data_IF_430471692232
#
_entry.id   IF_430471692232
#
_cell.length_a   1.000
_cell.length_b   1.000
_cell.length_c   1.000
_cell.angle_alpha   90.00
_cell.angle_beta   90.00
_cell.angle_gamma   90.00
#
_symmetry.space_group_name_H-M   'P 1'
#
loop_
_entity.id
_entity.type
_entity.pdbx_description
1 polymer ?
#
# COMPACT_ATOMS: atom_id res chain seq x y z
N UNK A 1 4.22 5.69 -10.12
CA UNK A 1 5.41 5.79 -9.09
C UNK A 1 5.45 6.82 -8.20
N UNK A 2 5.24 6.99 -6.84
CA UNK A 2 4.94 8.73 -6.22
C UNK A 2 6.59 9.26 -5.35
N UNK A 3 7.63 8.17 -5.26
CA UNK A 3 8.76 9.03 -5.18
C UNK A 3 9.90 8.06 -5.40
N UNK A 4 10.91 8.58 -6.10
CA UNK A 4 12.43 8.10 -6.44
C UNK A 4 13.36 7.58 -5.62
N UNK A 5 14.51 6.67 -6.40
CA UNK A 5 15.31 6.08 -5.53
C UNK A 5 16.22 7.03 -5.07
N UNK A 6 16.82 8.51 -5.54
CA UNK A 6 17.51 9.34 -4.76
C UNK A 6 16.43 9.97 -3.36
N UNK A 7 15.38 10.06 -3.26
CA UNK A 7 14.61 10.72 -2.19
C UNK A 7 14.09 9.31 -1.44
N UNK A 8 14.80 8.31 -1.41
CA UNK A 8 14.75 7.13 -0.49
C UNK A 8 16.69 7.38 0.19
N UNK A 9 17.10 7.35 -0.73
CA UNK A 9 18.72 7.81 -0.26
C UNK A 9 19.35 8.92 0.57
N UNK A 10 18.22 10.08 0.10
CA UNK A 10 18.47 11.45 0.91
C UNK A 10 17.55 11.30 2.23
N UNK A 11 16.20 10.17 2.57
CA UNK A 11 15.25 10.45 3.27
C UNK A 11 16.34 8.99 4.46
N UNK A 12 16.41 7.56 4.03
CA UNK A 12 17.44 6.88 4.74
C UNK A 12 19.03 7.10 4.10
N UNK A 13 20.23 7.69 5.05
CA UNK A 13 21.47 7.73 4.84
C UNK A 13 21.90 6.87 3.91
N UNK A 14 22.91 6.55 2.81
CA UNK A 14 23.14 5.80 2.17
C UNK A 14 23.63 4.38 2.68
N UNK A 15 24.48 4.59 4.26
CA UNK A 15 24.82 3.39 5.10
C UNK A 15 23.58 2.68 5.70
N UNK A 16 22.87 3.53 6.04
CA UNK A 16 21.61 2.57 6.60
C UNK A 16 20.65 1.74 6.02
N UNK A 17 20.53 3.01 4.55
CA UNK A 17 20.05 1.76 3.42
C UNK A 17 20.48 0.57 3.13
N UNK A 18 21.84 0.53 2.66
CA UNK A 18 23.05 -0.65 2.50
C UNK A 18 23.42 -1.61 3.64
N UNK A 19 22.61 -1.00 4.83
CA UNK A 19 22.65 -2.27 6.21
C UNK A 19 21.25 -3.21 5.73
N UNK A 20 20.26 -2.68 5.04
CA UNK A 20 18.87 -3.24 4.32
C UNK A 20 18.86 -3.89 3.31
N UNK A 21 19.48 -3.62 1.84
CA UNK A 21 19.63 -3.86 1.09
C UNK A 21 21.51 -3.72 0.56
N UNK A 22 21.82 -4.50 0.76
CA UNK A 22 23.29 -5.09 0.51
C UNK A 22 23.51 -5.16 -0.53
N UNK A 23 22.44 -5.45 -1.81
CA UNK A 23 22.50 -5.62 -3.09
C UNK A 23 23.56 -4.56 -3.74
N UNK A 24 24.06 -4.45 -4.81
CA UNK A 24 25.00 -3.41 -5.71
C UNK A 24 24.41 -2.86 -7.02
N UNK A 25 25.25 -1.81 -7.55
CA UNK A 25 24.60 -1.96 -9.60
C UNK A 25 22.96 -2.18 -9.89
N UNK A 26 23.33 -2.65 -10.69
CA UNK A 26 21.75 -2.98 -11.24
C UNK A 26 20.65 -3.30 -10.35
N UNK A 27 21.58 -4.16 -9.58
CA UNK A 27 20.03 -5.49 -8.48
C UNK A 27 19.73 -4.29 -7.19
N UNK A 28 20.73 -3.60 -6.71
CA UNK A 28 20.20 -2.57 -6.00
C UNK A 28 19.31 -1.84 -6.80
N UNK A 29 19.07 -1.74 -7.93
CA UNK A 29 18.18 -0.35 -8.23
C UNK A 29 17.03 -1.34 -8.59
N UNK A 30 16.74 -2.30 -9.21
CA UNK A 30 16.36 -3.55 -9.51
C UNK A 30 15.11 -3.32 -8.10
N UNK A 31 15.39 -3.66 -6.62
CA UNK A 31 15.28 -4.24 -5.61
C UNK A 31 14.45 -2.71 -5.03
N UNK A 32 15.19 -1.58 -4.82
CA UNK A 32 14.67 -0.49 -4.74
C UNK A 32 13.51 -0.34 -5.69
N UNK A 33 13.30 -0.35 -6.72
CA UNK A 33 12.38 0.25 -8.07
C UNK A 33 10.96 -0.83 -7.23
N UNK A 34 11.43 -2.26 -6.55
CA UNK A 34 10.30 -2.99 -6.65
C UNK A 34 9.78 -2.52 -5.37
N UNK A 35 10.32 -1.71 -4.07
CA UNK A 35 9.93 -1.35 -2.94
C UNK A 35 9.04 -0.23 -3.58
N UNK A 36 9.64 0.66 -4.27
CA UNK A 36 8.88 1.96 -5.14
C UNK A 36 7.33 1.79 -5.41
N UNK A 37 7.81 0.44 -6.50
CA UNK A 37 6.64 0.18 -7.22
C UNK A 37 5.33 -0.15 -6.12
N UNK A 38 5.66 -1.38 -5.42
CA UNK A 38 4.93 -2.04 -4.24
C UNK A 38 4.26 -0.93 -3.29
N UNK A 39 4.68 0.07 -3.00
CA UNK A 39 4.11 1.03 -2.38
C UNK A 39 3.38 2.33 -3.09
N UNK A 40 3.74 2.20 -4.46
CA UNK A 40 2.47 3.10 -5.51
C UNK A 40 1.13 2.25 -5.30
N UNK A 41 1.33 0.96 -6.36
CA UNK A 41 -0.33 0.92 -5.92
C UNK A 41 -0.40 0.41 -4.49
N UNK A 42 0.49 0.01 -3.28
CA UNK A 42 -0.91 0.31 -2.53
C UNK A 42 -0.99 1.26 -1.80
N UNK A 43 -1.24 2.77 -2.23
CA UNK A 43 -1.64 3.65 -2.50
C UNK A 43 -2.37 4.01 -3.13
N UNK A 44 -2.18 3.28 -4.66
CA UNK A 44 -3.40 3.85 -5.60
C UNK A 44 -4.63 2.61 -5.32
N UNK A 45 -4.32 1.77 -4.72
CA UNK A 45 -5.43 0.46 -4.08
C UNK A 45 -5.93 1.43 -3.14
N UNK A 46 -6.00 2.21 -2.56
CA UNK A 46 -6.51 3.37 -1.26
C UNK A 46 -7.19 4.15 -2.03
N UNK A 47 -6.64 4.91 -3.11
CA UNK A 47 -7.40 6.17 -3.80
C UNK A 47 -8.31 5.44 -4.59
N UNK A 48 -8.26 4.46 -5.18
CA UNK A 48 -9.25 3.79 -6.52
C UNK A 48 -10.52 4.02 -5.61
N UNK A 49 -10.67 3.58 -3.97
CA UNK A 49 -11.87 3.18 -3.85
C UNK A 49 -12.84 4.95 -3.91
N UNK A 50 -12.18 5.97 -4.21
CA UNK A 50 -13.13 7.37 -4.52
C UNK A 50 -12.49 7.78 -5.53
N UNK A 51 -11.11 8.03 -6.26
CA UNK A 51 -10.56 9.03 -7.17
C UNK A 51 -10.18 7.95 -7.89
N UNK A 52 -10.01 8.60 -9.30
CA UNK A 52 -8.78 8.19 -10.74
C UNK A 52 -7.69 7.86 -10.08
N UNK A 53 -7.37 6.44 -10.55
CA UNK A 53 -5.60 6.07 -10.43
C UNK A 53 -5.34 5.82 -11.38
N UNK A 54 -4.00 5.69 -11.62
CA UNK A 54 -2.63 6.88 -10.57
C UNK A 54 -3.30 7.83 -10.17
N UNK A 55 -3.02 8.35 -9.34
CA UNK A 55 -3.20 9.68 -8.34
C UNK A 55 -2.07 10.92 -9.33
N UNK A 56 -2.14 12.11 -9.47
CA UNK A 56 -1.30 12.72 -9.70
C UNK A 56 -0.34 13.31 -8.86
N UNK A 57 0.88 12.92 -9.04
CA UNK A 57 2.41 12.96 -8.08
C UNK A 57 1.86 14.15 -7.37
N UNK A 58 1.97 14.19 -6.00
CA UNK A 58 2.10 15.50 -5.16
C UNK A 58 3.13 15.17 -3.65
N UNK A 59 3.43 16.39 -3.43
CA UNK A 59 4.61 16.41 -2.34
C UNK A 59 3.85 15.40 -0.85
N UNK A 60 2.74 15.45 -0.71
CA UNK A 60 2.23 14.49 -0.07
C UNK A 60 2.00 12.95 -0.45
N UNK A 61 1.70 12.62 -1.33
CA UNK A 61 1.95 11.21 -2.11
C UNK A 61 3.24 11.12 -1.95
N UNK A 62 4.29 11.67 -2.28
CA UNK A 62 5.70 11.64 -2.01
C UNK A 62 5.99 10.99 -0.73
N UNK A 63 5.78 11.66 0.10
CA UNK A 63 6.40 11.59 1.71
C UNK A 63 5.29 10.59 1.90
N UNK A 64 4.15 10.22 1.63
CA UNK A 64 3.80 8.73 2.19
C UNK A 64 4.23 7.55 1.68
N UNK A 65 4.58 7.76 0.09
CA UNK A 65 4.98 6.80 -0.67
C UNK A 65 6.57 6.28 0.06
N UNK A 66 7.39 7.45 0.31
CA UNK A 66 8.55 7.19 1.01
C UNK A 66 8.49 6.42 2.20
N UNK A 67 7.08 6.93 3.26
CA UNK A 67 7.19 6.60 4.45
C UNK A 67 6.93 4.84 4.46
N UNK A 68 5.82 4.75 3.40
CA UNK A 68 5.55 3.01 2.85
C UNK A 68 6.78 2.38 2.22
N UNK A 69 7.43 3.10 1.66
CA UNK A 69 8.92 2.35 1.47
C UNK A 69 9.57 1.95 2.57
N UNK A 70 9.98 2.83 3.13
CA UNK A 70 10.68 2.66 4.38
C UNK A 70 10.32 1.40 5.65
N UNK A 71 8.51 1.62 6.00
CA UNK A 71 8.10 0.51 6.97
C UNK A 71 8.39 -1.00 5.77
N UNK A 72 7.88 -0.95 4.63
CA UNK A 72 8.08 -2.16 3.92
C UNK A 72 9.66 -2.92 3.91
N UNK A 73 10.47 -2.24 3.71
CA UNK A 73 12.19 -2.66 3.68
C UNK A 73 12.86 -2.91 5.01
N UNK A 74 12.09 -2.16 5.91
CA UNK A 74 12.72 -2.68 7.44
C UNK A 74 11.51 -4.01 8.00
N UNK A 75 10.38 -4.39 6.89
CA UNK A 75 9.37 -5.28 7.33
C UNK A 75 9.60 -6.50 6.94
N UNK A 76 10.49 -6.55 5.54
CA UNK A 76 10.84 -7.82 4.65
C UNK A 76 12.10 -7.57 5.48
N UNK A 77 13.16 -6.96 5.63
CA UNK A 77 14.53 -7.03 6.03
C UNK A 77 15.27 -6.45 7.37
N UNK A 78 14.56 -6.39 8.24
CA UNK A 78 14.86 -5.91 9.54
C UNK A 78 14.90 -7.04 10.35
N UNK A 79 16.19 -6.55 11.47
CA UNK A 79 16.76 -7.73 12.59
C UNK A 79 16.45 -7.24 13.96
N UNK A 80 14.68 -6.99 13.78
CA UNK A 80 14.00 -7.51 15.02
C UNK A 80 13.42 -8.67 15.17
N UNK A 81 13.28 -8.97 16.85
CA UNK A 81 12.74 -10.28 17.18
C UNK A 81 11.45 -10.74 17.53
N UNK A 82 10.45 -9.34 17.25
CA UNK A 82 8.87 -9.24 17.73
C UNK A 82 8.38 -7.50 16.99
N UNK A 83 9.02 -6.91 17.37
CA UNK A 83 8.33 -5.57 16.84
C UNK A 83 9.05 -4.53 16.04
N UNK A 84 8.09 -3.81 14.93
CA UNK A 84 8.42 -2.76 14.31
C UNK A 84 9.01 -1.60 14.94
N UNK A 85 10.57 -1.13 14.64
CA UNK A 85 11.05 -0.06 15.86
C UNK A 85 9.76 1.33 15.51
N UNK A 86 9.76 1.86 16.59
CA UNK A 86 8.96 3.11 16.93
C UNK A 86 9.24 3.99 16.20
N UNK A 87 10.31 4.32 15.94
CA UNK A 87 10.62 5.37 14.56
C UNK A 87 10.51 5.20 13.07
N UNK A 88 9.87 4.06 12.86
CA UNK A 88 9.21 3.69 11.82
C UNK A 88 7.44 3.29 11.21
N UNK A 89 7.34 2.60 12.77
CA UNK A 89 6.12 2.05 12.72
C UNK A 89 5.14 3.39 13.06
N UNK A 90 5.50 4.54 13.65
CA UNK A 90 4.82 6.10 14.31
C UNK A 90 5.09 6.91 12.71
N UNK A 91 5.66 7.06 12.15
CA UNK A 91 5.53 7.66 10.99
C UNK A 91 4.25 6.91 9.92
N UNK A 92 4.83 5.50 9.94
CA UNK A 92 4.07 5.02 8.68
C UNK A 92 2.51 4.80 9.46
N UNK A 93 1.89 4.78 10.63
CA UNK A 93 0.38 5.01 10.78
C UNK A 93 0.29 6.35 10.71
N UNK A 94 0.46 7.19 11.10
CA UNK A 94 0.27 8.66 11.07
C UNK A 94 0.38 8.92 9.29
N UNK A 95 0.84 8.10 8.37
CA UNK A 95 0.96 8.47 7.02
C UNK A 95 -0.50 7.44 6.08
N UNK A 96 -0.66 6.40 7.22
CA UNK A 96 -1.50 5.66 6.82
C UNK A 96 -2.97 6.10 7.18
N UNK A 97 -3.27 6.71 8.47
CA UNK A 97 -4.15 7.35 8.55
C UNK A 97 -4.63 9.06 7.39
N UNK A 98 -3.33 9.33 7.14
CA UNK A 98 -3.48 10.51 6.56
C UNK A 98 -4.32 10.05 4.93
N UNK A 99 -3.42 9.22 4.43
CA UNK A 99 -4.27 8.28 3.40
C UNK A 99 -5.52 7.78 3.36
N UNK A 100 -6.05 7.38 4.31
CA UNK A 100 -7.28 7.05 4.92
C UNK A 100 -8.10 8.22 4.63
N UNK A 101 -7.73 9.03 5.34
CA UNK A 101 -8.57 10.50 5.32
C UNK A 101 -8.82 11.13 4.06
N UNK A 102 -7.64 11.24 3.11
CA UNK A 102 -8.10 11.34 1.67
C UNK A 102 -8.55 10.48 1.03
N UNK A 103 -8.38 9.13 1.48
CA UNK A 103 -9.27 8.21 0.32
C UNK A 103 -11.05 8.12 0.84
N UNK A 104 -10.98 9.12 2.07
CA UNK A 104 -12.52 8.88 2.70
C UNK A 104 -13.26 9.88 2.47
N UNK A 105 -12.22 11.38 1.27
CA UNK A 105 -12.62 12.57 1.25
C UNK A 105 -12.58 13.42 2.29
N UNK A 106 -11.93 13.00 3.15
CA UNK A 106 -11.64 14.29 4.56
C UNK A 106 -10.83 15.28 4.21
N UNK A 107 -9.39 14.63 3.66
CA UNK A 107 -8.95 15.82 2.95
C UNK A 107 -8.77 15.76 1.33
N UNK A 108 -8.89 17.10 1.19
CA UNK A 108 -8.84 17.35 -0.68
C UNK A 108 -7.63 17.90 -0.40
N UNK A 109 -7.08 16.56 -2.20
CA UNK A 109 -5.51 16.65 -2.62
C UNK A 109 -5.50 17.47 -3.65
N UNK A 110 -5.14 18.74 -4.16
CA UNK A 110 -5.25 19.48 -5.28
C UNK A 110 -4.97 18.47 -6.42
N UNK A 111 -5.65 18.40 -7.52
CA UNK A 111 -5.33 17.79 -9.02
C UNK A 111 -6.40 16.51 -8.73
N UNK A 112 -6.81 16.19 -7.77
CA UNK A 112 -7.43 14.45 -7.44
C UNK A 112 -8.68 14.84 -8.01
N UNK A 113 -8.56 13.63 -9.23
CA UNK A 113 -10.61 13.43 -9.47
C UNK A 113 -11.12 12.32 -9.19
N UNK A 114 -12.39 12.74 -8.99
CA UNK A 114 -13.62 11.53 -8.56
C UNK A 114 -13.07 10.81 -9.33
N UNK A 115 -13.55 9.20 -9.15
CA UNK A 115 -13.87 8.86 -10.14
C UNK A 115 -15.49 8.60 -10.50
N UNK A 116 -15.73 9.08 -11.85
CA UNK A 116 -16.79 8.78 -12.40
C UNK A 116 -17.48 7.70 -12.47
N UNK A 117 -18.41 7.32 -11.66
CA UNK A 117 -18.74 5.60 -11.17
C UNK A 117 -18.57 5.28 -9.89
N UNK A 118 -19.77 5.42 -9.13
CA UNK A 118 -19.80 4.75 -7.75
C UNK A 118 -19.57 3.14 -7.34
N UNK A 119 -18.28 2.86 -7.24
CA UNK A 119 -18.18 1.39 -6.66
C UNK A 119 -17.78 0.40 -7.71
N UNK A 120 -16.52 0.00 -8.07
CA UNK A 120 -16.56 -1.15 -8.34
C UNK A 120 -16.76 -2.18 -7.18
N UNK A 121 -17.88 -2.47 -6.87
CA UNK A 121 -18.68 -3.33 -6.03
C UNK A 121 -17.86 -4.76 -6.75
N UNK A 122 -17.42 -5.50 -6.03
CA UNK A 122 -16.94 -6.87 -5.61
C UNK A 122 -18.51 -7.54 -6.07
N UNK A 123 -19.02 -8.29 -6.64
CA UNK A 123 -20.02 -8.63 -6.91
C UNK A 123 -19.86 -10.46 -6.54
N UNK A 124 -19.73 -10.60 -5.61
CA UNK A 124 -18.86 -11.77 -4.73
C UNK A 124 -20.58 -12.53 -5.36
N UNK A 125 -20.83 -13.45 -6.07
CA UNK A 125 -21.30 -14.53 -6.69
C UNK A 125 -21.45 -15.34 -5.77
N UNK A 126 -22.04 -15.69 -4.60
CA UNK A 126 -22.08 -16.54 -3.59
C UNK A 126 -22.44 -17.99 -4.38
N UNK A 127 -22.04 -18.89 -4.99
CA UNK A 127 -22.58 -20.27 -5.22
C UNK A 127 -23.95 -20.00 -4.73
N UNK A 128 -25.00 -21.03 -5.64
CA UNK A 128 -26.17 -21.63 -5.00
C UNK A 128 -25.68 -22.46 -4.21
N UNK A 129 -26.23 -21.72 -2.22
CA UNK A 129 -26.84 -22.99 -1.87
C UNK A 129 -27.45 -24.39 -1.76
N UNK A 130 -26.40 -25.59 -2.67
CA UNK A 130 -27.04 -27.13 -2.58
C UNK A 130 -27.69 -27.65 -1.49
N UNK A 131 -27.63 -27.26 -0.23
CA UNK A 131 -28.38 -27.60 0.68
C UNK A 131 -29.32 -26.64 0.94
N UNK A 132 -31.02 -27.25 -0.02
CA UNK A 132 -32.04 -26.63 0.71
C UNK A 132 -32.88 -27.56 1.39
N UNK A 133 -33.65 -27.10 2.40
CA UNK A 133 -33.92 -28.31 3.25
C UNK A 133 -35.38 -28.90 2.30
N UNK A 134 -35.98 -28.85 1.58
CA UNK A 134 -36.65 -29.18 0.68
C UNK A 134 -35.91 -30.00 -0.41
N UNK A 135 -34.90 -30.81 -0.07
CA UNK A 135 -34.18 -31.80 -0.76
C UNK A 135 -34.75 -33.09 -0.77
N UNK A 136 -35.65 -33.65 -1.99
CA UNK A 136 -36.35 -34.94 -1.30
C UNK A 136 -35.30 -35.78 -1.25
N UNK A 137 -34.82 -36.26 -0.32
CA UNK A 137 -33.73 -37.54 -0.15
C UNK A 137 -33.07 -38.01 0.79
N UNK A 138 -33.41 -37.17 2.36
CA UNK A 138 -33.55 -37.39 3.59
C UNK A 138 -34.32 -37.99 4.78
N UNK A 139 -35.03 -38.91 4.18
CA UNK A 139 -35.45 -40.27 4.87
C UNK A 139 -35.14 -41.36 4.72
N UNK A 140 -33.99 -41.73 5.43
CA UNK A 140 -33.92 -43.13 5.46
C UNK A 140 -32.58 -43.28 6.34
N UNK A 141 -32.98 -43.16 7.61
CA UNK A 141 -31.71 -43.64 8.41
C UNK A 141 -32.73 -44.00 9.95
#
# INVERSE_FOLDING_TARGET
MYCTIQQLEDRLTVPMLGQRIPETGAERTRVLTSYIERASSHIDSRLAVKHVTPAPASKLLEDICLTVCLWQIEADRGSYSEKMPSRVQIPYDEAMKTLTDLASGRIDLPGLVDAEGAAAGLVVRSPVALFNPDSPGMEFF
#
